data_IF_086290620540
#
_entry.id   IF_086290620540
#
_cell.length_a   1.000
_cell.length_b   1.000
_cell.length_c   1.000
_cell.angle_alpha   90.00
_cell.angle_beta   90.00
_cell.angle_gamma   90.00
#
_symmetry.space_group_name_H-M   'P 1'
#
loop_
_entity.id
_entity.type
_entity.pdbx_description
1 polymer ?
#
# COMPACT_ATOMS: atom_id res chain seq x y z
N UNK A 1 -21.45 1.36 19.43
CA UNK A 1 -20.95 -0.24 18.71
C UNK A 1 -20.49 -1.31 19.47
N UNK A 2 -21.08 -2.55 19.18
CA UNK A 2 -19.54 -3.71 19.44
C UNK A 2 -18.98 -3.99 17.51
N UNK A 3 -18.04 -3.71 17.84
CA UNK A 3 -17.00 -3.73 16.82
C UNK A 3 -15.61 -4.84 16.19
N UNK A 4 -15.72 -5.53 15.27
CA UNK A 4 -15.21 -6.76 15.06
C UNK A 4 -14.26 -6.46 14.33
N UNK A 5 -13.01 -6.31 14.49
CA UNK A 5 -11.74 -5.55 13.48
C UNK A 5 -10.87 -7.04 13.22
N UNK A 6 -10.75 -7.34 12.12
CA UNK A 6 -9.94 -8.34 11.63
C UNK A 6 -8.47 -7.77 11.59
N UNK A 7 -7.60 -7.97 12.50
CA UNK A 7 -5.68 -7.91 12.30
C UNK A 7 -4.90 -8.74 11.87
N UNK A 8 -3.83 -8.61 11.09
CA UNK A 8 -2.77 -8.99 10.94
C UNK A 8 -2.48 -8.99 11.82
N UNK A 9 -1.15 -9.88 12.97
CA UNK A 9 -0.81 -9.18 14.35
C UNK A 9 0.90 -9.04 13.76
N UNK A 10 1.44 -7.70 14.41
CA UNK A 10 2.24 -7.40 13.83
C UNK A 10 2.33 -6.36 12.78
N UNK A 11 1.28 -6.37 11.84
CA UNK A 11 0.44 -5.18 10.59
C UNK A 11 0.61 -4.12 10.98
N UNK A 12 1.35 -3.10 10.84
CA UNK A 12 0.63 -1.38 11.03
C UNK A 12 -0.34 -1.12 9.96
N UNK A 13 -0.69 -1.62 9.13
CA UNK A 13 -2.02 -1.45 8.49
C UNK A 13 -3.31 -1.69 9.19
N UNK A 14 -3.39 -2.92 10.57
CA UNK A 14 -4.10 -3.41 10.80
C UNK A 14 -4.03 -2.95 12.10
N UNK A 15 -3.14 -1.80 12.66
CA UNK A 15 -3.17 -0.72 13.33
C UNK A 15 -3.82 0.56 13.31
N UNK A 16 -3.60 0.90 11.99
CA UNK A 16 -4.61 1.80 11.68
C UNK A 16 -6.33 1.31 11.62
N UNK A 17 -6.48 0.38 11.10
CA UNK A 17 -7.93 -0.16 10.71
C UNK A 17 -8.07 -0.28 12.29
N UNK A 18 -7.47 -0.64 13.21
CA UNK A 18 -8.19 -0.46 14.53
C UNK A 18 -8.34 1.23 15.33
N UNK A 19 -7.84 1.88 14.78
CA UNK A 19 -7.83 3.46 15.13
C UNK A 19 -9.04 4.02 14.70
N UNK A 20 -9.54 3.35 13.50
CA UNK A 20 -10.92 3.47 12.88
C UNK A 20 -11.89 2.90 13.40
N UNK A 21 -11.95 1.66 13.82
CA UNK A 21 -12.55 0.90 14.24
C UNK A 21 -13.21 1.43 15.57
N UNK A 22 -12.48 1.57 16.78
CA UNK A 22 -12.63 2.72 17.77
C UNK A 22 -13.30 3.72 17.78
N UNK A 23 -13.25 4.45 16.80
CA UNK A 23 -14.16 5.37 16.34
C UNK A 23 -15.61 4.89 16.52
N UNK A 24 -15.85 3.63 16.00
CA UNK A 24 -17.22 3.32 16.31
C UNK A 24 -18.08 2.80 17.71
N UNK A 25 -16.90 2.51 17.97
CA UNK A 25 -17.14 2.01 19.31
C UNK A 25 -16.33 0.75 19.62
N UNK A 26 -16.79 0.12 21.29
CA UNK A 26 -15.90 -1.18 21.50
C UNK A 26 -15.34 -2.18 20.24
N UNK A 27 -13.98 -2.18 20.66
CA UNK A 27 -13.52 -3.06 19.43
C UNK A 27 -12.81 -4.36 20.07
N UNK A 28 -13.29 -5.52 19.07
CA UNK A 28 -13.17 -7.06 19.41
C UNK A 28 -11.65 -6.84 18.43
N UNK A 29 -10.51 -6.84 19.14
CA UNK A 29 -9.68 -7.74 17.58
C UNK A 29 -9.73 -8.72 17.71
N UNK A 30 -9.51 -9.47 16.19
CA UNK A 30 -9.69 -10.98 15.93
C UNK A 30 -8.43 -11.15 14.70
N UNK A 31 -8.21 -12.35 14.86
CA UNK A 31 -6.48 -12.85 13.91
C UNK A 31 -7.59 -14.35 13.79
N UNK A 32 -7.02 -15.05 12.87
CA UNK A 32 -6.74 -16.25 12.73
C UNK A 32 -5.51 -17.33 12.57
N UNK A 33 -5.38 -18.27 12.90
CA UNK A 33 -4.02 -19.37 12.43
C UNK A 33 -3.95 -19.92 11.69
N UNK A 34 -3.30 -20.48 11.06
CA UNK A 34 -3.01 -22.05 10.13
C UNK A 34 -3.40 -21.33 8.91
N UNK A 35 -3.55 -22.26 7.75
CA UNK A 35 -3.33 -22.30 6.30
C UNK A 35 -4.06 -21.42 5.85
N UNK A 36 -3.71 -20.30 4.66
CA UNK A 36 -4.75 -19.60 3.66
C UNK A 36 -5.89 -20.68 3.26
N UNK A 37 -7.19 -19.77 4.03
CA UNK A 37 -8.34 -20.04 4.15
C UNK A 37 -9.44 -18.97 4.47
N UNK A 38 -9.26 -17.76 2.99
CA UNK A 38 -9.96 -16.76 3.51
C UNK A 38 -11.68 -16.67 3.35
N UNK A 39 -12.31 -17.58 2.98
CA UNK A 39 -13.51 -18.10 2.95
C UNK A 39 -13.68 -18.73 3.88
N UNK A 40 -13.20 -19.84 4.41
CA UNK A 40 -13.25 -20.54 5.74
C UNK A 40 -13.53 -19.19 7.15
N UNK A 41 -12.55 -18.37 6.84
CA UNK A 41 -12.11 -16.92 7.89
C UNK A 41 -13.64 -16.12 7.82
N UNK A 42 -13.81 -15.90 6.58
CA UNK A 42 -15.30 -15.05 6.26
C UNK A 42 -16.12 -15.73 6.93
N UNK A 43 -16.78 -16.85 6.76
CA UNK A 43 -17.71 -17.49 7.28
C UNK A 43 -17.44 -17.29 9.00
N UNK A 44 -16.47 -17.93 9.20
CA UNK A 44 -15.97 -17.39 11.19
C UNK A 44 -16.48 -16.54 11.77
N UNK A 45 -16.05 -15.18 10.84
CA UNK A 45 -15.87 -13.50 11.08
C UNK A 45 -17.66 -13.13 10.70
N UNK A 46 -18.29 -13.39 10.04
CA UNK A 46 -19.64 -13.55 9.61
C UNK A 46 -20.59 -14.23 10.98
N UNK A 47 -20.13 -15.57 11.34
CA UNK A 47 -20.88 -15.80 12.44
C UNK A 47 -20.79 -15.22 14.04
N UNK A 48 -19.97 -14.09 13.66
CA UNK A 48 -19.86 -13.34 15.26
C UNK A 48 -21.00 -12.07 15.39
N UNK A 49 -21.18 -12.04 16.49
CA UNK A 49 -21.87 -10.63 16.61
C UNK A 49 -21.62 -9.44 16.38
N UNK A 50 -21.31 -8.48 15.81
CA UNK A 50 -21.39 -7.51 15.63
C UNK A 50 -22.06 -6.38 14.94
N UNK A 51 -21.90 -5.37 14.92
CA UNK A 51 -22.23 -4.15 14.44
C UNK A 51 -21.36 -3.35 13.41
N UNK A 52 -20.58 -3.71 13.12
CA UNK A 52 -19.17 -3.08 12.56
C UNK A 52 -18.37 -4.31 12.20
N UNK A 53 -17.55 -4.75 10.93
CA UNK A 53 -16.64 -5.74 11.03
C UNK A 53 -15.68 -4.89 9.86
N UNK A 54 -14.44 -4.26 10.60
CA UNK A 54 -12.97 -3.57 10.08
C UNK A 54 -12.46 -4.36 9.64
N UNK A 55 -11.70 -4.21 8.83
CA UNK A 55 -10.18 -4.50 8.45
C UNK A 55 -9.30 -3.84 7.94
N UNK A 56 -7.53 -4.08 7.71
CA UNK A 56 -6.73 -3.11 6.73
C UNK A 56 -7.44 -2.96 5.40
N UNK A 57 -7.06 -2.08 4.46
CA UNK A 57 -7.37 -2.46 3.39
C UNK A 57 -5.74 -2.69 2.57
N UNK A 58 -5.29 -4.23 3.46
CA UNK A 58 -4.63 -4.86 2.77
C UNK A 58 -4.92 -5.88 1.52
N UNK A 59 -4.28 -6.50 1.16
CA UNK A 59 -4.64 -7.60 0.50
C UNK A 59 -5.70 -8.69 0.76
N UNK A 60 -4.92 -8.89 2.41
CA UNK A 60 -5.84 -10.10 2.88
C UNK A 60 -7.14 -9.46 3.23
N UNK A 61 -7.21 -8.18 4.23
CA UNK A 61 -8.24 -7.22 4.51
C UNK A 61 -9.67 -7.16 3.61
N UNK A 62 -9.13 -7.22 2.42
CA UNK A 62 -9.98 -6.92 1.48
C UNK A 62 -10.56 -8.34 0.87
N UNK A 63 -9.43 -8.86 0.74
CA UNK A 63 -10.23 -10.59 0.14
C UNK A 63 -11.52 -10.93 1.35
N UNK A 64 -10.86 -11.15 2.39
CA UNK A 64 -11.72 -11.64 3.87
C UNK A 64 -13.22 -11.02 3.86
N UNK A 65 -12.98 -9.27 4.14
CA UNK A 65 -14.65 -8.80 4.29
C UNK A 65 -15.48 -8.34 2.65
N UNK A 66 -14.94 -8.93 1.44
CA UNK A 66 -14.89 -8.92 0.34
C UNK A 66 -16.31 -10.77 0.42
N UNK A 67 -15.64 -11.62 1.20
CA UNK A 67 -16.32 -12.68 1.23
C UNK A 67 -17.49 -12.67 2.86
N UNK A 68 -17.05 -12.00 3.55
CA UNK A 68 -17.92 -11.66 4.58
C UNK A 68 -19.47 -10.77 4.06
N UNK A 69 -19.00 -9.88 2.99
CA UNK A 69 -20.40 -8.98 2.32
C UNK A 69 -21.16 -9.85 1.38
N UNK A 70 -20.59 -10.78 0.80
CA UNK A 70 -20.96 -12.33 0.02
C UNK A 70 -22.02 -12.60 0.56
N UNK A 71 -21.22 -13.52 2.01
CA UNK A 71 -22.44 -14.62 3.21
C UNK A 71 -23.29 -13.90 3.54
N UNK A 72 -23.00 -12.61 3.91
CA UNK A 72 -24.33 -11.61 4.84
C UNK A 72 -25.45 -11.14 3.56
N UNK A 73 -24.90 -10.56 2.28
CA UNK A 73 -25.65 -10.12 1.70
C UNK A 73 -25.83 -8.80 2.01
N UNK A 74 -24.42 -8.11 2.38
CA UNK A 74 -24.37 -6.65 3.07
C UNK A 74 -23.16 -5.99 2.17
N UNK A 75 -23.52 -4.51 1.54
CA UNK A 75 -22.41 -3.62 1.28
C UNK A 75 -21.10 -3.42 1.82
N UNK A 76 -20.47 -3.70 1.11
CA UNK A 76 -18.96 -3.39 1.56
C UNK A 76 -18.09 -1.72 1.01
N UNK A 77 -17.76 -1.11 2.07
CA UNK A 77 -16.87 -0.27 1.86
C UNK A 77 -15.67 -0.39 1.42
N UNK A 78 -14.72 -0.31 0.63
CA UNK A 78 -13.28 -0.63 0.72
C UNK A 78 -12.53 0.47 1.01
N UNK A 79 -11.06 0.61 0.76
CA UNK A 79 -10.59 1.97 1.11
C UNK A 79 -11.23 3.49 1.62
N UNK A 80 -11.85 3.00 3.25
CA UNK A 80 -12.47 3.79 3.83
C UNK A 80 -11.62 4.64 4.68
N UNK A 81 -11.39 5.98 4.67
CA UNK A 81 -9.78 6.87 4.84
C UNK A 81 -10.68 7.54 6.81
N UNK A 82 -12.36 7.93 6.41
CA UNK A 82 -13.19 8.48 7.43
C UNK A 82 -14.33 7.92 7.77
N UNK A 83 -14.92 7.67 8.75
CA UNK A 83 -16.70 7.30 8.64
C UNK A 83 -17.56 7.68 10.03
N UNK A 84 -18.49 8.08 9.73
CA UNK A 84 -19.42 9.12 11.08
C UNK A 84 -20.74 7.92 11.50
N UNK A 85 -20.81 7.23 11.64
CA UNK A 85 -22.16 6.81 12.30
C UNK A 85 -22.66 5.43 10.61
N UNK A 86 -23.18 5.94 10.08
CA UNK A 86 -23.11 5.23 8.67
C UNK A 86 -22.88 6.06 7.48
N UNK A 87 -22.29 7.33 7.70
CA UNK A 87 -21.25 8.15 6.46
C UNK A 87 -19.96 7.84 6.50
N UNK A 88 -19.29 7.27 4.81
CA UNK A 88 -18.11 6.83 5.38
C UNK A 88 -17.81 7.91 4.12
N UNK A 89 -16.42 8.40 4.29
CA UNK A 89 -15.46 9.00 3.27
C UNK A 89 -14.29 8.18 2.34
N UNK A 90 -14.69 7.52 1.24
CA UNK A 90 -13.43 6.49 0.97
C UNK A 90 -12.54 7.10 -0.59
N UNK A 91 -11.63 6.50 -0.64
CA UNK A 91 -10.72 6.64 -1.88
C UNK A 91 -11.27 5.69 -2.98
N UNK A 92 -11.39 6.33 -4.61
CA UNK A 92 -11.52 5.66 -5.29
C UNK A 92 -10.82 5.75 -6.57
N UNK A 93 -10.44 4.79 -7.92
CA UNK A 93 -10.21 5.32 -8.69
C UNK A 93 -8.62 5.27 -8.48
N UNK A 94 -7.90 4.77 -7.36
CA UNK A 94 -6.57 5.03 -7.28
C UNK A 94 -6.37 6.36 -5.91
N UNK A 95 -7.09 6.70 -5.40
CA UNK A 95 -7.24 8.18 -4.57
C UNK A 95 -7.18 8.92 -5.47
N UNK A 96 -7.94 8.64 -6.55
CA UNK A 96 -7.56 10.45 -7.39
C UNK A 96 -9.28 11.03 -6.62
N UNK A 97 -10.08 10.07 -6.86
CA UNK A 97 -11.62 10.72 -5.93
C UNK A 97 -11.71 10.48 -4.84
N UNK A 98 -12.17 11.38 -3.62
CA UNK A 98 -13.25 11.11 -2.72
C UNK A 98 -14.21 10.92 -2.75
N UNK A 99 -14.45 9.78 -2.60
CA UNK A 99 -16.32 9.59 -2.65
C UNK A 99 -16.67 9.48 -0.82
N UNK A 100 -17.70 10.38 -0.67
CA UNK A 100 -18.83 10.59 0.30
C UNK A 100 -19.99 9.40 0.05
N UNK A 101 -20.18 8.36 0.91
CA UNK A 101 -21.26 7.70 0.66
C UNK A 101 -21.67 7.11 2.17
N UNK A 102 -22.81 6.74 1.70
CA UNK A 102 -23.66 6.03 2.98
C UNK A 102 -23.69 4.63 3.10
N UNK A 103 -23.50 3.95 4.11
CA UNK A 103 -23.00 2.68 4.34
C UNK A 103 -24.09 1.71 4.95
N UNK A 104 -25.27 1.17 4.09
CA UNK A 104 -26.53 0.92 4.59
C UNK A 104 -26.35 -0.52 5.02
N UNK A 105 -27.04 -1.04 6.08
CA UNK A 105 -27.29 -2.49 6.76
C UNK A 105 -26.56 -2.41 8.02
N UNK A 106 -26.76 -3.77 8.47
CA UNK A 106 -25.95 -3.95 10.11
C UNK A 106 -25.69 -5.53 9.61
N UNK A 107 -24.29 -6.31 9.80
CA UNK A 107 -23.36 -5.33 10.50
C UNK A 107 -22.54 -4.65 9.13
N UNK A 108 -21.69 -3.36 9.77
CA UNK A 108 -21.28 -2.45 8.76
C UNK A 108 -19.94 -2.95 8.10
N UNK A 109 -19.93 -3.08 7.04
CA UNK A 109 -18.89 -3.80 6.17
C UNK A 109 -17.63 -2.51 5.75
N UNK A 110 -16.39 -2.71 6.35
CA UNK A 110 -15.70 -1.80 6.07
C UNK A 110 -13.81 -1.93 6.03
N UNK A 111 -13.28 -1.67 4.94
CA UNK A 111 -11.92 -1.75 4.56
C UNK A 111 -11.30 -0.46 5.29
N UNK A 112 -10.43 -0.26 6.31
CA UNK A 112 -9.60 1.29 5.99
C UNK A 112 -8.34 1.35 4.93
N UNK A 113 -8.48 2.08 4.19
CA UNK A 113 -7.34 2.87 3.25
C UNK A 113 -5.74 3.08 3.61
N UNK A 114 -4.92 2.70 3.24
CA UNK A 114 -3.59 1.99 3.68
C UNK A 114 -3.11 3.40 3.76
N UNK A 115 -2.29 3.89 5.15
CA UNK A 115 -1.18 5.19 5.21
C UNK A 115 -2.33 6.18 5.22
N UNK A 116 -3.20 6.06 5.38
CA UNK A 116 -4.16 7.15 5.82
C UNK A 116 -4.48 8.05 7.39
N UNK A 117 -4.13 6.65 8.23
CA UNK A 117 -4.54 6.67 9.30
C UNK A 117 -3.72 6.77 10.36
N UNK A 118 -2.99 7.24 11.45
CA UNK A 118 -1.89 6.60 12.40
C UNK A 118 -2.35 5.53 12.89
N UNK A 119 -0.98 4.92 12.80
CA UNK A 119 -1.02 3.44 13.52
C UNK A 119 -1.46 3.73 15.11
N UNK A 120 -2.68 2.86 15.76
CA UNK A 120 -2.98 2.61 17.08
C UNK A 120 -2.80 1.51 17.87
N UNK A 121 -2.69 1.74 19.29
CA UNK A 121 -1.94 0.24 19.88
C UNK A 121 -3.29 -0.91 19.56
N UNK A 122 -2.77 -2.04 19.17
CA UNK A 122 -3.62 -2.84 19.15
C UNK A 122 -3.38 -3.95 20.43
N UNK A 123 -4.69 -4.18 21.04
CA UNK A 123 -4.81 -4.07 22.45
C UNK A 123 -4.81 -5.48 22.21
N UNK A 124 -5.54 -6.97 22.99
CA UNK A 124 -5.66 -7.90 23.31
C UNK A 124 -6.26 -8.50 21.27
N UNK A 125 -5.78 -9.44 20.86
CA UNK A 125 -5.74 -10.11 19.71
C UNK A 125 -6.53 -11.54 20.15
N UNK A 126 -7.85 -11.65 20.37
CA UNK A 126 -8.73 -12.91 20.26
C UNK A 126 -8.58 -14.46 19.06
N UNK A 127 -8.16 -15.01 19.04
CA UNK A 127 -7.81 -16.21 18.38
C UNK A 127 -9.26 -16.73 17.68
N UNK A 128 -9.66 -16.95 16.46
CA UNK A 128 -10.96 -17.06 16.34
C UNK A 128 -10.46 -18.46 15.24
N UNK A 129 -11.47 -19.59 15.82
CA UNK A 129 -11.86 -20.92 15.23
C UNK A 129 -12.20 -20.65 13.87
N UNK A 130 -11.83 -21.34 12.69
CA UNK A 130 -12.24 -21.56 11.00
C UNK A 130 -12.37 -22.96 10.62
N UNK A 131 -13.38 -23.27 10.65
CA UNK A 131 -13.39 -24.79 9.77
C UNK A 131 -13.01 -24.86 8.32
N UNK A 132 -12.05 -25.81 8.14
CA UNK A 132 -11.37 -26.08 7.11
C UNK A 132 -13.05 -26.41 5.86
N UNK A 133 -12.91 -25.61 5.07
CA UNK A 133 -13.35 -25.83 4.22
C UNK A 133 -13.54 -26.08 2.55
N UNK A 134 -12.22 -26.62 2.31
CA UNK A 134 -11.44 -27.68 1.36
C UNK A 134 -10.71 -26.73 0.34
N UNK A 135 -10.59 -25.38 0.78
CA UNK A 135 -9.79 -24.27 -0.17
C UNK A 135 -8.84 -24.64 -0.41
N UNK A 136 -7.88 -24.00 -1.48
CA UNK A 136 -7.03 -24.77 -1.92
C UNK A 136 -6.03 -23.89 -1.19
N UNK A 137 -4.49 -24.90 -0.69
CA UNK A 137 -3.40 -24.88 0.52
C UNK A 137 -2.71 -24.54 -0.17
N UNK A 138 -1.81 -23.68 0.19
CA UNK A 138 -0.53 -22.91 0.24
C UNK A 138 0.07 -23.71 0.57
N UNK A 139 1.05 -24.29 -0.78
CA UNK A 139 2.18 -25.33 -0.39
C UNK A 139 3.23 -24.73 -0.17
N UNK A 140 3.86 -23.63 -0.45
CA UNK A 140 4.94 -22.56 -0.35
C UNK A 140 4.83 -21.43 -0.44
N UNK A 141 5.78 -21.01 0.40
CA UNK A 141 5.59 -19.43 0.11
C UNK A 141 6.69 -19.04 -0.17
N UNK A 142 6.95 -18.47 -1.37
CA UNK A 142 8.61 -18.13 -1.88
C UNK A 142 8.62 -16.36 -1.31
N UNK A 143 9.34 -16.35 -0.17
CA UNK A 143 9.41 -14.80 0.49
C UNK A 143 11.01 -14.49 -0.92
N UNK A 144 10.40 -13.75 -1.51
CA UNK A 144 11.38 -12.44 -2.14
C UNK A 144 12.53 -12.22 -1.98
N UNK A 145 13.80 -12.66 -1.84
CA UNK A 145 14.95 -12.10 -0.82
C UNK A 145 14.83 -10.16 -1.06
N UNK A 146 14.23 -9.87 -0.59
CA UNK A 146 14.55 -8.15 -0.25
C UNK A 146 16.09 -8.23 -0.25
N UNK A 147 16.87 -7.89 -0.69
CA UNK A 147 18.03 -7.52 -0.12
C UNK A 147 18.07 -6.07 -0.14
N UNK A 148 17.81 -5.29 0.77
CA UNK A 148 18.14 -3.92 1.22
C UNK A 148 16.33 -3.75 2.03
N UNK A 149 15.74 -2.10 1.48
CA UNK A 149 14.76 -1.50 2.87
C UNK A 149 13.24 -2.10 2.05
N UNK A 150 12.69 -2.52 2.39
CA UNK A 150 11.29 -2.91 1.61
C UNK A 150 10.31 -1.66 1.34
N UNK A 151 10.03 -1.54 -0.09
CA UNK A 151 9.47 -0.13 -1.02
C UNK A 151 8.42 0.21 0.11
N UNK A 152 7.57 -0.57 0.62
CA UNK A 152 6.42 -0.25 1.48
C UNK A 152 6.86 0.58 2.78
N UNK A 153 7.85 0.92 3.62
CA UNK A 153 8.31 1.25 4.67
C UNK A 153 9.50 2.49 4.78
N UNK A 154 10.61 2.50 3.29
CA UNK A 154 11.20 3.01 2.84
C UNK A 154 10.75 4.40 2.72
N UNK A 155 11.96 4.96 4.23
CA UNK A 155 11.24 6.55 4.60
C UNK A 155 12.09 7.49 2.95
N UNK A 156 12.93 6.73 1.79
CA UNK A 156 13.03 7.40 0.65
C UNK A 156 13.10 6.25 -0.22
N UNK A 157 12.67 6.62 -1.45
CA UNK A 157 12.61 5.36 -2.70
C UNK A 157 13.22 6.67 -4.02
N UNK A 158 14.00 5.74 -4.36
CA UNK A 158 14.72 5.96 -5.81
C UNK A 158 14.21 5.38 -6.71
N UNK A 159 12.74 5.71 -7.56
CA UNK A 159 12.88 5.26 -8.59
C UNK A 159 12.80 5.34 -10.23
N UNK A 160 13.41 3.95 -11.10
CA UNK A 160 13.64 3.96 -12.72
C UNK A 160 12.25 4.27 -13.27
N UNK A 161 12.20 4.55 -14.49
CA UNK A 161 11.41 4.67 -15.33
C UNK A 161 12.19 4.19 -16.86
N UNK A 162 11.15 4.31 -17.85
CA UNK A 162 11.57 3.84 -19.45
C UNK A 162 13.00 4.23 -19.54
N UNK A 163 13.19 5.36 -19.36
CA UNK A 163 14.51 6.41 -19.31
C UNK A 163 15.71 5.99 -18.80
N UNK A 164 15.69 4.99 -17.71
CA UNK A 164 16.79 4.38 -17.28
C UNK A 164 17.66 3.53 -18.45
N UNK A 165 16.68 3.17 -19.46
CA UNK A 165 17.14 2.29 -20.73
C UNK A 165 17.36 1.19 -20.88
N UNK A 166 17.93 0.31 -19.68
CA UNK A 166 18.19 -1.82 -19.47
C UNK A 166 18.58 -1.94 -18.13
N UNK A 167 18.32 -3.11 -17.64
CA UNK A 167 18.93 -3.68 -16.18
C UNK A 167 20.12 -3.07 -16.03
N UNK A 168 21.32 -3.26 -16.40
CA UNK A 168 22.37 -2.61 -16.35
C UNK A 168 22.31 -0.86 -15.48
N UNK A 169 21.37 0.12 -16.58
CA UNK A 169 21.09 1.44 -16.07
C UNK A 169 20.81 1.49 -14.63
N UNK A 170 20.18 0.82 -14.02
CA UNK A 170 19.69 0.72 -12.88
C UNK A 170 20.78 0.92 -11.85
N UNK A 171 22.19 0.27 -12.52
CA UNK A 171 23.24 1.06 -11.07
C UNK A 171 23.21 2.67 -10.89
N UNK A 172 23.10 3.64 -11.30
CA UNK A 172 22.99 4.61 -10.68
C UNK A 172 21.85 4.96 -9.80
N UNK A 173 20.69 4.53 -9.82
CA UNK A 173 19.43 4.58 -8.89
C UNK A 173 20.08 3.66 -7.76
N UNK A 174 20.40 2.68 -8.21
CA UNK A 174 20.86 1.73 -6.88
C UNK A 174 22.21 2.52 -6.02
N UNK A 175 22.84 3.48 -6.70
CA UNK A 175 23.98 3.82 -5.79
C UNK A 175 23.56 5.14 -5.21
N UNK A 176 22.32 5.74 -5.85
CA UNK A 176 21.76 7.16 -5.16
C UNK A 176 20.82 6.30 -3.88
N UNK A 177 19.95 5.38 -4.25
CA UNK A 177 19.13 4.76 -2.95
C UNK A 177 20.00 4.57 -1.83
N UNK A 178 21.17 3.43 -2.62
CA UNK A 178 22.40 3.27 -1.67
C UNK A 178 22.82 4.12 -0.28
N UNK A 179 23.51 5.51 -0.94
CA UNK A 179 23.21 6.43 -0.39
C UNK A 179 22.42 7.50 0.28
N UNK A 180 21.46 7.28 0.01
CA UNK A 180 20.04 7.54 0.76
C UNK A 180 19.22 6.78 1.99
N UNK A 181 20.15 6.11 1.72
CA UNK A 181 19.37 4.33 3.11
C UNK A 181 18.12 4.32 2.57
N UNK A 182 17.97 4.05 1.25
CA UNK A 182 16.53 4.18 1.15
C UNK A 182 16.12 2.57 -0.10
N UNK A 183 14.78 2.19 -0.50
CA UNK A 183 14.64 1.64 -1.77
C UNK A 183 14.58 1.64 -2.57
N UNK A 184 15.15 0.91 -3.89
CA UNK A 184 14.82 0.66 -5.44
C UNK A 184 13.55 0.84 -5.61
N UNK A 185 12.82 1.46 -6.29
CA UNK A 185 11.96 1.66 -7.02
C UNK A 185 11.56 1.53 -8.45
N UNK A 186 10.76 1.15 -9.55
CA UNK A 186 10.78 1.32 -10.59
C UNK A 186 9.35 1.24 -11.32
N UNK A 187 9.22 1.69 -12.79
CA UNK A 187 7.52 1.59 -13.46
C UNK A 187 7.35 0.58 -13.71
N UNK A 188 5.79 0.34 -14.24
CA UNK A 188 5.59 -0.90 -14.83
C UNK A 188 6.24 -1.36 -16.16
N UNK A 189 6.27 -0.37 -16.56
CA UNK A 189 7.07 -0.31 -18.27
C UNK A 189 8.43 -1.12 -17.81
N UNK A 190 9.10 -1.13 -16.62
CA UNK A 190 10.55 -1.64 -16.38
C UNK A 190 10.58 -2.90 -16.18
N UNK A 191 9.69 -3.20 -14.92
CA UNK A 191 9.13 -5.06 -14.55
C UNK A 191 8.72 -5.55 -16.09
N UNK A 192 7.46 -4.54 -17.15
CA UNK A 192 7.29 -5.78 -18.16
C UNK A 192 8.58 -6.05 -19.06
N UNK A 193 9.37 -5.15 -19.23
CA UNK A 193 10.90 -5.12 -19.65
C UNK A 193 11.90 -6.21 -18.97
N UNK A 194 11.49 -6.17 -18.18
CA UNK A 194 12.27 -7.92 -17.24
C UNK A 194 13.56 -7.28 -16.54
N UNK A 195 13.44 -5.58 -16.38
CA UNK A 195 14.91 -5.17 -16.20
C UNK A 195 14.88 -5.25 -14.39
N UNK A 196 13.72 -4.76 -13.77
CA UNK A 196 13.79 -4.96 -12.14
C UNK A 196 12.41 -6.00 -11.72
N UNK A 197 12.54 -6.40 -10.67
CA UNK A 197 11.69 -7.59 -10.04
C UNK A 197 10.25 -6.60 -9.73
N UNK A 198 9.20 -7.56 -10.00
CA UNK A 198 7.74 -7.17 -9.55
C UNK A 198 7.42 -6.09 -8.22
N UNK A 199 7.97 -6.91 -7.17
CA UNK A 199 8.32 -6.22 -6.17
C UNK A 199 8.72 -4.86 -6.13
N UNK A 200 9.58 -4.60 -6.90
CA UNK A 200 10.09 -2.94 -7.07
C UNK A 200 9.14 -1.91 -7.53
N UNK A 201 7.85 -2.65 -8.54
CA UNK A 201 7.08 -1.73 -9.19
C UNK A 201 6.17 -0.58 -8.02
N UNK A 202 6.39 0.31 -8.29
CA UNK A 202 5.42 1.64 -8.11
C UNK A 202 4.55 1.50 -8.50
N UNK A 203 3.39 1.28 -8.11
CA UNK A 203 2.31 1.90 -8.70
C UNK A 203 0.87 1.52 -8.34
N UNK A 204 -0.08 1.62 -9.08
CA UNK A 204 -1.33 0.87 -8.41
C UNK A 204 -2.01 -0.50 -8.53
N UNK A 205 -1.16 -1.24 -9.52
CA UNK A 205 -1.01 -3.01 -9.49
C UNK A 205 0.74 -3.12 -8.79
N UNK A 206 1.12 -1.87 -8.25
CA UNK A 206 2.25 -2.52 -7.43
C UNK A 206 2.30 -2.22 -6.21
N UNK A 207 3.29 -1.89 -5.44
CA UNK A 207 3.61 -1.34 -4.18
C UNK A 207 2.84 0.06 -4.34
N UNK A 208 2.75 0.49 -3.11
CA UNK A 208 1.70 1.94 -2.62
C UNK A 208 2.72 2.53 -1.33
N UNK A 209 3.90 3.42 -2.09
CA UNK A 209 4.41 4.05 -0.97
C UNK A 209 4.12 5.14 -0.59
N UNK A 210 4.33 5.19 1.08
CA UNK A 210 4.30 6.59 1.82
C UNK A 210 5.87 7.30 2.70
N UNK A 211 6.86 6.78 1.60
CA UNK A 211 7.96 7.96 1.34
C UNK A 211 8.53 8.99 2.16
N UNK A 212 9.02 9.40 2.62
CA UNK A 212 9.16 10.93 3.01
C UNK A 212 9.79 11.76 1.72
N UNK A 213 10.55 11.05 0.56
CA UNK A 213 10.98 11.11 -0.20
C UNK A 213 10.85 10.42 -1.39
N UNK A 214 10.32 10.70 -2.69
CA UNK A 214 10.25 10.15 -3.59
C UNK A 214 11.15 10.28 -4.81
N UNK A 215 12.00 9.96 -5.61
CA UNK A 215 12.82 10.67 -6.55
C UNK A 215 12.89 9.95 -7.66
N UNK A 216 11.82 10.48 -8.64
CA UNK A 216 11.32 9.62 -10.07
C UNK A 216 12.25 9.83 -10.88
N UNK A 217 12.94 9.34 -11.58
CA UNK A 217 13.98 9.21 -12.75
C UNK A 217 13.77 8.65 -13.83
N UNK A 218 13.09 9.47 -15.03
CA UNK A 218 12.50 8.91 -16.20
C UNK A 218 12.10 8.65 -16.08
N UNK A 219 10.80 9.01 -15.39
CA UNK A 219 9.24 8.28 -15.02
C UNK A 219 8.21 9.21 -15.68
N UNK A 220 7.60 8.71 -16.31
CA UNK A 220 6.47 9.60 -17.31
C UNK A 220 5.40 10.00 -16.55
N UNK A 221 5.22 9.35 -15.52
CA UNK A 221 3.91 9.34 -14.16
C UNK A 221 2.60 9.35 -14.78
N UNK A 222 2.31 8.45 -15.42
CA UNK A 222 1.15 8.00 -15.45
C UNK A 222 -0.04 8.11 -14.67
N UNK A 223 -1.04 7.79 -14.34
CA UNK A 223 -1.88 7.83 -13.78
C UNK A 223 -1.94 6.56 -12.61
N UNK A 224 -2.11 5.81 -13.26
CA UNK A 224 -1.53 4.28 -12.49
C UNK A 224 -0.21 4.34 -11.53
N UNK A 225 1.40 4.74 -11.89
CA UNK A 225 2.45 5.26 -11.64
C UNK A 225 1.99 6.22 -10.60
N UNK A 226 0.97 7.19 -10.36
CA UNK A 226 1.21 8.04 -9.87
C UNK A 226 -0.12 8.16 -8.41
N UNK A 227 -0.85 6.95 -8.61
CA UNK A 227 -1.33 6.47 -7.41
C UNK A 227 -1.12 5.78 -6.41
N UNK A 228 0.55 5.53 -6.84
CA UNK A 228 1.21 4.07 -6.05
C UNK A 228 2.01 5.28 -5.51
N UNK A 229 2.79 6.53 -6.01
CA UNK A 229 3.47 6.99 -5.34
C UNK A 229 2.76 8.81 -4.42
N UNK A 230 1.48 8.68 -4.62
CA UNK A 230 0.36 9.26 -3.78
C UNK A 230 0.94 9.71 -2.34
N UNK A 231 1.00 9.03 -1.69
CA UNK A 231 1.54 9.11 -0.10
C UNK A 231 2.65 9.37 0.08
N UNK A 232 3.83 10.02 -0.97
CA UNK A 232 4.77 10.15 -0.56
C UNK A 232 5.07 11.29 -0.36
N UNK A 233 5.53 11.85 0.85
CA UNK A 233 5.48 13.73 1.43
C UNK A 233 6.14 14.55 0.22
N UNK A 234 7.28 14.00 -0.43
CA UNK A 234 8.11 15.23 -1.30
C UNK A 234 8.35 14.47 -2.70
N UNK A 235 7.86 14.92 -3.71
CA UNK A 235 8.30 14.15 -5.04
C UNK A 235 9.50 15.00 -5.54
N UNK A 236 10.62 14.64 -6.05
CA UNK A 236 11.59 15.19 -7.08
C UNK A 236 11.47 14.26 -8.05
N UNK A 237 11.80 15.15 -9.40
CA UNK A 237 10.85 14.17 -10.96
C UNK A 237 12.87 14.78 -11.73
N UNK A 238 13.44 14.23 -12.14
CA UNK A 238 14.40 13.74 -13.39
C UNK A 238 13.96 13.62 -14.21
N UNK A 239 13.13 14.51 -15.48
CA UNK A 239 12.84 13.96 -16.65
C UNK A 239 13.30 15.16 -18.06
N UNK A 240 13.84 13.97 -19.23
CA UNK A 240 14.08 15.38 -20.09
C UNK A 240 13.01 15.89 -20.91
N UNK A 241 11.63 15.77 -20.89
CA UNK A 241 10.27 15.53 -21.14
C UNK A 241 10.12 16.70 -20.38
N UNK A 242 10.12 18.06 -20.49
CA UNK A 242 9.55 19.05 -19.95
C UNK A 242 7.62 19.04 -19.28
N UNK A 243 6.82 18.23 -20.26
CA UNK A 243 5.76 18.15 -20.60
C UNK A 243 5.36 17.02 -20.11
N UNK A 244 6.37 16.01 -19.23
CA UNK A 244 6.23 15.05 -18.36
C UNK A 244 4.99 15.29 -17.47
N UNK A 245 3.99 13.91 -17.56
CA UNK A 245 2.79 14.17 -16.25
C UNK A 245 3.03 14.11 -14.98
N UNK A 246 4.40 13.15 -14.96
CA UNK A 246 5.06 13.37 -13.15
C UNK A 246 5.41 14.66 -13.20
N UNK A 247 5.96 15.43 -13.79
CA UNK A 247 6.46 17.05 -13.71
C UNK A 247 4.62 17.76 -12.65
N UNK A 248 3.54 17.56 -13.49
CA UNK A 248 2.65 18.09 -12.49
C UNK A 248 2.00 17.31 -11.09
N UNK A 249 2.79 16.81 -10.65
CA UNK A 249 2.53 16.06 -9.31
C UNK A 249 3.88 16.62 -8.22
N UNK A 250 5.17 16.37 -9.37
CA UNK A 250 6.52 16.95 -8.37
C UNK A 250 6.24 18.09 -7.49
N UNK A 251 7.22 17.86 -6.10
CA UNK A 251 7.79 19.30 -5.48
C UNK A 251 8.64 19.88 -6.05
N UNK A 252 9.70 19.05 -6.70
CA UNK A 252 10.53 19.91 -7.64
C UNK A 252 10.84 18.81 -8.48
N UNK A 253 11.34 19.73 -9.57
CA UNK A 253 11.67 18.85 -11.10
C UNK A 253 12.97 19.47 -11.51
N UNK A 254 13.77 18.67 -11.83
CA UNK A 254 15.08 18.86 -13.07
C UNK A 254 14.70 18.42 -14.50
N UNK A 255 14.83 19.32 -15.55
CA UNK A 255 14.64 19.09 -16.71
C UNK A 255 16.30 18.75 -17.48
N UNK A 256 16.38 17.50 -17.70
CA UNK A 256 17.27 16.81 -17.99
C UNK A 256 17.94 15.82 -18.26
N UNK A 257 18.68 15.08 -18.35
CA UNK A 257 19.17 13.38 -18.77
C UNK A 257 19.89 13.18 -17.50
N UNK A 258 18.72 11.89 -16.88
CA UNK A 258 19.25 11.29 -15.39
C UNK A 258 20.51 10.59 -15.43
N UNK A 259 21.15 10.40 -16.77
CA UNK A 259 22.36 10.01 -16.64
C UNK A 259 23.23 11.09 -16.32
N UNK A 260 23.20 12.26 -16.44
CA UNK A 260 24.09 13.06 -15.90
C UNK A 260 23.86 13.71 -14.67
N UNK A 261 22.33 13.53 -14.16
CA UNK A 261 21.97 14.17 -13.12
C UNK A 261 21.60 13.51 -12.02
N UNK A 262 21.95 12.24 -12.01
CA UNK A 262 21.67 11.68 -11.11
C UNK A 262 22.77 10.97 -10.56
N UNK A 263 24.28 10.48 -11.16
CA UNK A 263 25.54 10.57 -10.59
C UNK A 263 25.88 11.65 -10.18
N UNK A 264 25.38 13.24 -10.38
CA UNK A 264 26.06 15.03 -10.12
C UNK A 264 25.30 14.67 -8.65
N UNK A 265 24.15 14.18 -8.17
CA UNK A 265 23.23 13.76 -6.60
C UNK A 265 24.07 13.67 -6.02
N UNK A 266 24.70 12.06 -6.58
CA UNK A 266 25.20 10.89 -5.91
C UNK A 266 27.06 11.66 -5.72
N UNK A 267 27.73 11.98 -6.58
CA UNK A 267 29.03 12.78 -6.21
C UNK A 267 29.14 13.76 -5.29
N UNK A 268 28.47 14.58 -5.35
CA UNK A 268 27.48 15.74 -4.32
C UNK A 268 27.06 15.47 -2.70
N UNK A 269 26.38 14.48 -2.55
CA UNK A 269 26.18 13.56 -1.52
C UNK A 269 27.38 12.84 -0.64
N UNK A 270 28.09 12.14 -1.52
CA UNK A 270 29.83 11.94 -1.05
C UNK A 270 30.40 12.87 -0.31
N UNK A 271 30.61 14.16 -1.33
CA UNK A 271 31.30 14.88 -1.02
C UNK A 271 30.87 15.98 0.53
N UNK A 272 29.31 15.78 0.55
CA UNK A 272 29.20 16.81 1.79
C UNK A 272 28.66 15.64 3.16
N UNK A 273 29.31 14.52 2.73
CA UNK A 273 28.66 13.65 3.90
C UNK A 273 30.56 13.07 4.35
N UNK A 274 31.19 13.41 3.70
CA UNK A 274 32.81 13.38 3.78
C UNK A 274 33.17 14.43 5.39
#
# INVERSE_FOLDING_TARGET
MNVLCFVEPGDELSAQAVGVARSLGDVRAVTFDGAYQPAAWAKALAAQPAEAIVAAGSDRGNEVLAHVGAILDRPFAANVTAIAGDVVTRQRWGGSLVEEARLHGSPQLLTVAPHTQPAAEIGDVEMLAAEDDGSPRVLERIEESSTGVSLREAKVVVGGGRGVGSAEGFAIIEELAALLGGAVGCSRVVTSAGWRPHTDQVGQTGTKISADLYVACGISGATQHVAGARGAKRILAVNTDPEAPILAVADYAVIGDLHEVVPAISAELRRVRA
#
